data_IF_616891191425
#
_entry.id   IF_616891191425
#
_cell.length_a   1.000
_cell.length_b   1.000
_cell.length_c   1.000
_cell.angle_alpha   90.00
_cell.angle_beta   90.00
_cell.angle_gamma   90.00
#
_symmetry.space_group_name_H-M   'P 1'
#
loop_
_entity.id
_entity.type
_entity.pdbx_description
1 polymer ?
#
# COMPACT_ATOMS: atom_id res chain seq x y z
N UNK A 1 1.10 6.66 40.99
CA UNK A 1 2.07 5.14 40.51
C UNK A 1 3.16 5.70 39.90
N UNK A 2 4.64 5.16 40.51
CA UNK A 2 5.92 5.54 40.38
C UNK A 2 6.14 5.15 38.95
N UNK A 3 6.61 6.08 37.57
CA UNK A 3 6.71 5.85 36.57
C UNK A 3 8.03 4.73 36.45
N UNK A 4 7.30 3.77 35.68
CA UNK A 4 8.62 2.95 35.33
C UNK A 4 9.45 2.89 34.57
N UNK A 5 10.56 2.81 34.54
CA UNK A 5 11.82 3.49 33.95
C UNK A 5 12.60 2.36 33.00
N UNK A 6 12.12 1.05 33.61
CA UNK A 6 12.74 -0.09 32.60
C UNK A 6 11.62 -1.63 32.18
N UNK A 7 12.06 -2.07 31.34
CA UNK A 7 11.01 -3.15 31.19
C UNK A 7 12.25 -4.44 31.04
N UNK A 8 11.82 -5.54 31.26
CA UNK A 8 12.54 -7.07 31.03
C UNK A 8 11.76 -7.38 29.82
N UNK A 9 12.93 -8.01 29.50
CA UNK A 9 12.71 -8.43 27.86
C UNK A 9 11.06 -9.79 27.84
N UNK A 10 10.54 -10.12 28.93
CA UNK A 10 9.71 -10.72 28.60
C UNK A 10 8.29 -9.83 28.76
N UNK A 11 8.53 -8.83 29.85
CA UNK A 11 7.42 -7.85 29.71
C UNK A 11 7.32 -6.91 28.21
N UNK A 12 8.37 -6.73 27.38
CA UNK A 12 8.46 -6.34 26.22
C UNK A 12 7.91 -7.22 24.69
N UNK A 13 8.24 -8.57 25.17
CA UNK A 13 7.85 -9.43 24.35
C UNK A 13 6.14 -9.41 24.28
N UNK A 14 5.32 -9.57 26.06
CA UNK A 14 3.82 -10.03 26.00
C UNK A 14 3.61 -8.42 25.91
N UNK A 15 4.18 -7.04 25.48
CA UNK A 15 3.59 -5.62 25.08
C UNK A 15 3.44 -5.71 23.51
N UNK A 16 4.25 -6.17 22.62
CA UNK A 16 4.08 -6.07 21.74
C UNK A 16 3.62 -7.21 20.86
N UNK A 17 3.23 -8.34 21.62
CA UNK A 17 2.32 -9.56 21.39
C UNK A 17 1.04 -8.78 21.48
N UNK A 18 0.69 -8.27 22.86
CA UNK A 18 -1.16 -7.54 22.86
C UNK A 18 -1.06 -6.57 22.00
N UNK A 19 -0.12 -5.70 21.61
CA UNK A 19 -0.05 -4.53 20.77
C UNK A 19 -0.87 -4.51 19.31
N UNK A 20 -0.15 -6.08 19.06
CA UNK A 20 -0.44 -6.22 17.67
C UNK A 20 -1.88 -7.37 17.38
N UNK A 21 -2.77 -7.04 18.70
CA UNK A 21 -3.89 -7.94 18.90
C UNK A 21 -3.65 -9.75 18.65
N UNK A 22 -2.53 -10.19 18.62
CA UNK A 22 -2.00 -11.56 19.31
C UNK A 22 -2.44 -12.23 20.59
N UNK A 23 -2.81 -11.27 21.48
CA UNK A 23 -3.13 -11.98 22.83
C UNK A 23 -4.50 -12.57 23.21
N UNK A 24 -5.04 -11.97 22.16
CA UNK A 24 -6.75 -12.43 22.37
C UNK A 24 -6.93 -13.51 21.75
N UNK A 25 -7.70 -14.32 21.94
CA UNK A 25 -8.78 -15.03 20.90
C UNK A 25 -9.66 -14.15 19.91
N UNK A 26 -9.59 -14.57 18.63
CA UNK A 26 -10.55 -14.32 17.53
C UNK A 26 -12.09 -14.26 18.12
N UNK A 27 -12.82 -13.08 18.20
CA UNK A 27 -14.01 -13.12 18.32
C UNK A 27 -15.21 -14.04 17.98
N UNK A 28 -16.08 -14.72 18.59
CA UNK A 28 -17.12 -15.29 18.22
C UNK A 28 -17.62 -14.98 16.97
N UNK A 29 -18.40 -15.70 15.83
CA UNK A 29 -19.22 -15.56 14.80
C UNK A 29 -18.15 -14.90 13.54
N UNK A 30 -18.78 -14.94 12.67
CA UNK A 30 -17.92 -14.40 11.20
C UNK A 30 -17.54 -12.61 11.06
N UNK A 31 -16.64 -12.64 11.24
CA UNK A 31 -15.63 -11.39 10.88
C UNK A 31 -16.30 -10.43 9.83
N UNK A 32 -16.47 -9.10 10.28
CA UNK A 32 -17.10 -8.24 8.97
C UNK A 32 -16.13 -7.23 8.83
N UNK A 33 -16.41 -6.00 8.12
CA UNK A 33 -15.73 -5.13 7.54
C UNK A 33 -15.68 -4.10 8.90
N UNK A 34 -15.92 -4.06 9.93
CA UNK A 34 -15.29 -3.35 10.97
C UNK A 34 -14.09 -4.00 11.66
N UNK A 35 -14.43 -4.94 12.25
CA UNK A 35 -13.30 -6.21 12.28
C UNK A 35 -11.88 -5.82 11.62
N UNK A 36 -12.06 -6.31 10.37
CA UNK A 36 -11.13 -6.30 9.62
C UNK A 36 -10.33 -4.77 9.49
N UNK A 37 -10.80 -3.83 9.25
CA UNK A 37 -10.72 -2.15 9.65
C UNK A 37 -9.85 -1.76 10.84
N UNK A 38 -10.59 -2.40 11.73
CA UNK A 38 -9.91 -2.54 12.82
C UNK A 38 -8.34 -2.32 13.33
N UNK A 39 -8.51 -4.33 12.63
CA UNK A 39 -7.49 -4.59 12.55
C UNK A 39 -6.12 -4.12 12.07
N UNK A 40 -6.18 -3.61 10.20
CA UNK A 40 -5.55 -3.06 9.92
C UNK A 40 -4.85 -1.84 10.40
N UNK A 41 -5.97 -0.64 11.15
CA UNK A 41 -5.56 0.07 11.66
C UNK A 41 -4.86 -0.18 13.05
N UNK A 42 -5.14 -1.24 13.71
CA UNK A 42 -4.15 -1.46 14.73
C UNK A 42 -2.74 -1.85 14.27
N UNK A 43 -2.04 -2.68 13.62
CA UNK A 43 -0.98 -2.97 12.80
C UNK A 43 -0.75 -1.71 11.67
N UNK A 44 -0.98 -0.85 11.31
CA UNK A 44 -0.72 0.18 10.36
C UNK A 44 -0.86 0.08 8.99
N UNK A 45 -0.81 -1.67 8.70
CA UNK A 45 -0.09 -1.76 7.13
C UNK A 45 -0.85 -3.26 7.26
N UNK A 46 -0.82 -3.47 5.52
CA UNK A 46 -0.94 -5.27 5.09
C UNK A 46 0.18 -4.98 3.82
N UNK A 47 1.11 -5.44 4.36
CA UNK A 47 2.48 -6.01 3.23
C UNK A 47 1.81 -6.73 2.29
N UNK A 48 1.71 -5.96 0.76
CA UNK A 48 1.12 -6.73 -0.67
C UNK A 48 2.00 -7.80 -0.66
N UNK A 49 2.11 -9.08 -0.87
CA UNK A 49 2.65 -10.28 -1.69
C UNK A 49 2.36 -10.95 -2.87
N UNK A 50 2.84 -11.23 -4.08
CA UNK A 50 2.07 -11.55 -4.98
C UNK A 50 2.52 -12.90 -5.05
N UNK A 51 3.36 -13.35 -4.89
CA UNK A 51 3.80 -15.32 -4.04
C UNK A 51 2.41 -15.75 -3.61
N UNK A 52 2.21 -17.10 -4.05
CA UNK A 52 0.98 -17.78 -3.70
C UNK A 52 1.06 -19.09 -3.84
N UNK A 53 1.37 -19.89 -2.93
CA UNK A 53 1.88 -20.64 -2.47
C UNK A 53 0.64 -21.78 -2.24
N UNK A 54 -0.08 -21.61 -0.88
CA UNK A 54 -0.82 -21.96 -0.26
C UNK A 54 -2.20 -20.82 -0.19
N UNK A 55 -1.77 -19.47 0.28
CA UNK A 55 -2.16 -18.06 0.19
C UNK A 55 -1.37 -17.25 -0.10
N UNK A 56 -1.53 -15.87 -0.33
CA UNK A 56 -0.77 -15.01 -0.19
C UNK A 56 -0.51 -14.05 1.09
N UNK A 57 0.25 -13.60 1.51
CA UNK A 57 1.07 -13.26 2.47
C UNK A 57 0.09 -12.10 3.55
N UNK A 58 -0.54 -11.21 2.85
CA UNK A 58 -1.52 -10.80 3.75
C UNK A 58 -2.45 -11.01 3.75
N UNK A 59 -2.86 -12.73 3.74
CA UNK A 59 -4.33 -12.48 4.09
C UNK A 59 -3.62 -13.00 5.41
N UNK A 60 -2.82 -13.52 6.21
CA UNK A 60 -2.45 -14.34 6.99
C UNK A 60 -2.66 -13.42 8.42
N UNK A 61 -1.83 -11.62 8.49
CA UNK A 61 -2.43 -10.77 9.62
C UNK A 61 -3.55 -10.69 9.69
N UNK A 62 -4.72 -10.46 8.83
CA UNK A 62 -5.98 -11.01 9.36
C UNK A 62 -6.55 -12.12 9.83
N UNK A 63 -6.16 -13.47 9.01
CA UNK A 63 -6.54 -14.86 9.85
C UNK A 63 -6.09 -15.13 11.46
N UNK A 64 -4.70 -14.47 11.60
CA UNK A 64 -3.97 -14.62 13.00
C UNK A 64 -4.77 -14.12 14.06
N UNK A 65 -5.57 -12.66 13.45
CA UNK A 65 -6.19 -12.20 13.98
C UNK A 65 -7.89 -12.26 14.67
N UNK A 66 -8.06 -12.70 13.23
CA UNK A 66 -9.77 -12.60 12.91
C UNK A 66 -10.14 -14.10 12.91
N UNK A 67 -9.47 -14.89 13.08
CA UNK A 67 -9.76 -16.54 13.07
C UNK A 67 -10.41 -16.62 11.47
N UNK A 68 -10.76 -17.86 11.07
CA UNK A 68 -11.43 -17.71 9.61
C UNK A 68 -12.01 -16.83 9.03
N UNK A 69 -11.92 -15.82 7.83
CA UNK A 69 -12.64 -14.87 7.33
C UNK A 69 -12.62 -14.88 5.44
N UNK A 70 -13.69 -14.06 5.38
CA UNK A 70 -14.02 -14.48 3.64
C UNK A 70 -12.96 -13.14 3.40
N UNK A 71 -12.25 -13.62 2.82
CA UNK A 71 -10.80 -12.50 1.83
C UNK A 71 -11.14 -11.17 1.02
N UNK A 72 -12.97 -11.75 0.69
CA UNK A 72 -13.62 -10.95 -0.49
C UNK A 72 -14.14 -9.72 0.83
N UNK A 73 -13.49 -9.32 1.61
CA UNK A 73 -13.86 -8.52 2.67
C UNK A 73 -12.49 -7.63 2.22
N UNK A 74 -11.26 -8.39 2.62
CA UNK A 74 -10.08 -7.40 1.91
C UNK A 74 -10.06 -6.49 0.66
N UNK A 75 -10.25 -7.77 -0.57
CA UNK A 75 -10.79 -6.97 -1.58
C UNK A 75 -11.55 -5.78 -1.64
N UNK A 76 -12.93 -6.31 -1.21
CA UNK A 76 -14.35 -5.01 -0.87
C UNK A 76 -13.13 -3.28 -0.13
N UNK A 77 -12.63 -4.00 0.77
CA UNK A 77 -12.17 -2.61 1.90
C UNK A 77 -11.08 -1.97 0.76
N UNK A 78 -10.16 -2.33 -0.09
CA UNK A 78 -9.29 -1.76 -0.68
C UNK A 78 -9.83 -1.58 -2.51
N UNK A 79 -10.99 -2.19 -3.10
CA UNK A 79 -11.65 -2.24 -4.44
C UNK A 79 -12.84 -1.14 -4.40
N UNK A 80 -13.65 -1.40 -3.21
CA UNK A 80 -14.85 -0.57 -3.15
C UNK A 80 -15.23 0.52 -2.70
N UNK A 81 -16.30 1.31 -2.83
CA UNK A 81 -16.50 2.43 -1.75
C UNK A 81 -17.49 2.29 -1.08
N UNK A 82 -17.58 2.16 0.22
CA UNK A 82 -16.86 3.32 0.57
C UNK A 82 -15.66 2.71 1.00
N UNK A 83 -14.07 3.27 0.42
CA UNK A 83 -12.94 2.28 0.59
C UNK A 83 -12.54 2.78 1.37
N UNK A 84 -11.94 1.87 2.49
CA UNK A 84 -11.06 1.50 3.89
C UNK A 84 -9.12 1.59 3.46
N UNK A 85 -9.56 0.86 2.74
CA UNK A 85 -7.95 1.09 2.50
C UNK A 85 -7.12 0.98 1.19
N UNK A 86 -6.35 1.57 0.62
CA UNK A 86 -5.20 2.07 -0.71
C UNK A 86 -4.24 0.98 -0.54
N UNK A 87 -3.75 0.55 -1.92
CA UNK A 87 -2.36 0.49 -2.15
C UNK A 87 -1.49 1.74 -2.46
N UNK A 88 -0.44 1.49 -2.12
CA UNK A 88 0.72 2.46 -2.03
C UNK A 88 2.02 1.83 -1.38
N UNK A 89 3.07 2.34 -1.34
CA UNK A 89 4.16 1.84 -1.04
C UNK A 89 4.43 2.52 0.21
N UNK A 90 4.90 1.99 1.09
CA UNK A 90 4.69 2.44 2.63
C UNK A 90 6.32 1.69 2.92
N UNK A 91 5.93 0.81 3.86
CA UNK A 91 7.04 -0.35 3.66
C UNK A 91 7.85 -1.17 2.29
N UNK A 92 6.95 -1.85 1.98
CA UNK A 92 6.89 -2.10 0.77
C UNK A 92 5.50 -1.84 0.09
N UNK A 93 5.00 -2.63 -0.86
CA UNK A 93 3.89 -2.57 -1.46
C UNK A 93 2.41 -2.73 -0.46
N UNK A 94 2.19 -1.90 0.01
CA UNK A 94 1.21 -2.45 1.35
C UNK A 94 -0.48 -1.99 0.95
N UNK A 95 -1.31 -2.31 1.42
CA UNK A 95 -2.09 -1.88 1.78
C UNK A 95 -2.19 -1.03 3.15
N UNK A 96 -2.62 0.72 3.38
CA UNK A 96 -2.62 0.73 3.80
C UNK A 96 -3.93 1.76 4.44
N UNK A 97 -5.02 2.06 5.78
CA UNK A 97 -5.61 2.46 5.69
C UNK A 97 -6.12 3.83 4.99
N UNK A 98 -7.04 3.95 3.99
CA UNK A 98 -7.22 5.24 3.26
C UNK A 98 -6.75 6.92 4.35
N UNK A 99 -6.97 6.84 5.54
CA UNK A 99 -6.35 8.04 6.56
C UNK A 99 -4.80 8.14 6.44
N UNK A 100 -3.93 7.34 6.29
CA UNK A 100 -2.59 7.15 6.31
C UNK A 100 -1.98 8.17 4.77
N UNK A 101 -2.85 7.87 3.65
CA UNK A 101 -2.16 8.33 2.68
C UNK A 101 -1.84 9.64 2.27
N UNK A 102 -2.12 10.59 3.41
CA UNK A 102 -1.95 12.33 3.55
C UNK A 102 -0.60 12.22 3.80
N UNK A 103 -0.27 11.18 4.88
CA UNK A 103 0.90 11.45 5.44
C UNK A 103 1.93 10.61 4.87
N UNK A 104 1.67 10.19 3.23
CA UNK A 104 3.07 9.21 2.65
C UNK A 104 2.55 10.36 1.17
N UNK A 105 2.45 11.57 1.02
CA UNK A 105 2.22 12.52 -0.07
C UNK A 105 3.69 12.96 0.10
N UNK A 106 4.35 13.22 0.75
CA UNK A 106 6.18 13.63 0.90
C UNK A 106 7.07 12.55 0.23
N UNK A 107 6.68 11.24 0.33
CA UNK A 107 7.22 10.16 -0.44
C UNK A 107 6.90 10.45 -2.14
N UNK A 108 5.62 10.71 -2.26
CA UNK A 108 5.22 10.78 -3.56
C UNK A 108 5.76 11.83 -4.30
N UNK A 109 5.97 13.05 -3.44
CA UNK A 109 6.82 14.40 -4.39
C UNK A 109 8.53 14.30 -4.14
N UNK A 110 8.87 13.41 -3.69
CA UNK A 110 10.22 12.62 -3.67
C UNK A 110 10.73 11.41 -4.40
N UNK A 111 9.75 11.14 -4.87
CA UNK A 111 9.73 9.69 -5.60
C UNK A 111 10.80 9.63 -6.53
N UNK A 112 11.27 10.73 -7.43
CA UNK A 112 12.33 10.45 -7.84
C UNK A 112 13.77 10.11 -7.59
N UNK A 113 13.97 10.55 -5.85
CA UNK A 113 14.61 9.94 -5.15
C UNK A 113 14.73 8.74 -4.66
N UNK A 114 13.60 8.50 -4.34
CA UNK A 114 13.10 7.14 -3.28
C UNK A 114 12.96 6.10 -4.15
N UNK A 115 12.15 6.18 -4.85
CA UNK A 115 11.85 5.17 -6.15
C UNK A 115 13.01 4.21 -6.72
N UNK A 116 13.13 2.88 -6.31
CA UNK A 116 14.50 2.04 -7.03
C UNK A 116 14.35 2.13 -8.40
N UNK A 117 15.36 1.63 -9.13
CA UNK A 117 16.20 1.35 -10.19
C UNK A 117 16.03 3.08 -11.13
N UNK A 118 15.83 2.96 -12.08
CA UNK A 118 16.13 4.12 -13.14
C UNK A 118 14.68 4.72 -13.66
N UNK A 119 13.79 4.86 -12.52
CA UNK A 119 12.76 5.38 -12.74
C UNK A 119 12.59 6.34 -12.91
N UNK A 120 13.95 7.63 -12.60
CA UNK A 120 13.90 9.23 -12.78
C UNK A 120 14.47 9.10 -14.03
N UNK A 121 15.05 8.67 -14.27
CA UNK A 121 15.76 8.30 -15.58
C UNK A 121 15.20 8.49 -16.89
N UNK A 122 14.79 7.06 -16.36
CA UNK A 122 13.27 6.54 -17.69
C UNK A 122 11.84 7.41 -17.65
N UNK A 123 11.73 8.58 -17.10
CA UNK A 123 10.61 9.20 -17.16
C UNK A 123 11.29 10.96 -17.09
N UNK A 124 12.45 10.99 -17.87
CA UNK A 124 12.92 12.69 -18.22
C UNK A 124 13.37 11.71 -19.75
N UNK A 125 13.44 10.05 -20.29
CA UNK A 125 13.55 9.82 -21.51
C UNK A 125 12.54 9.53 -22.27
N UNK A 126 11.72 9.50 -21.52
CA UNK A 126 9.67 8.93 -22.27
C UNK A 126 8.98 9.93 -21.68
N UNK A 127 9.39 11.23 -21.49
CA UNK A 127 8.05 12.42 -21.50
C UNK A 127 6.82 12.12 -21.58
N UNK A 128 6.80 11.72 -22.80
CA UNK A 128 5.70 11.05 -24.35
C UNK A 128 4.76 10.50 -24.10
N UNK A 129 5.66 9.44 -23.76
CA UNK A 129 5.11 8.13 -22.81
C UNK A 129 4.50 8.19 -21.39
N UNK A 130 5.08 9.26 -20.97
CA UNK A 130 4.05 9.57 -19.79
C UNK A 130 2.73 9.93 -19.17
N UNK A 131 2.98 11.12 -20.46
CA UNK A 131 1.57 11.98 -21.01
C UNK A 131 0.56 10.74 -21.56
N UNK A 132 1.03 10.24 -22.03
CA UNK A 132 0.12 9.56 -22.91
C UNK A 132 -0.63 7.99 -22.11
N UNK A 133 0.44 7.44 -21.22
CA UNK A 133 -0.01 6.66 -20.13
C UNK A 133 -1.20 7.34 -19.18
N UNK A 134 -1.05 8.41 -18.60
CA UNK A 134 -1.86 9.20 -17.81
C UNK A 134 -3.21 9.76 -18.40
N UNK A 135 -2.83 10.09 -19.72
CA UNK A 135 -4.21 10.48 -19.95
C UNK A 135 -5.17 9.59 -20.34
N UNK A 136 -4.12 8.06 -21.04
CA UNK A 136 -5.33 6.98 -20.99
C UNK A 136 -5.56 6.75 -19.61
N UNK A 137 -5.58 6.42 -18.63
CA UNK A 137 -5.65 6.05 -17.11
C UNK A 137 -6.51 7.16 -17.01
N UNK A 138 -7.04 8.51 -17.08
CA UNK A 138 -7.61 9.82 -17.22
C UNK A 138 -9.17 9.40 -17.78
N UNK A 139 -8.53 9.07 -18.90
CA UNK A 139 -9.57 9.03 -20.11
C UNK A 139 -10.59 7.95 -19.77
N UNK A 140 -10.12 6.93 -19.38
CA UNK A 140 -10.72 5.38 -19.13
C UNK A 140 -10.50 4.60 -18.01
N UNK A 141 -9.88 4.83 -16.88
CA UNK A 141 -9.49 4.59 -16.07
C UNK A 141 -10.78 3.94 -15.26
N UNK A 142 -11.25 2.50 -14.71
CA UNK A 142 -9.63 1.93 -13.80
C UNK A 142 -9.58 0.47 -15.11
N UNK A 143 -8.40 0.63 -15.49
CA UNK A 143 -7.08 0.11 -16.47
C UNK A 143 -6.20 -0.84 -15.62
N UNK A 144 -5.68 -2.08 -16.42
CA UNK A 144 -4.64 -2.87 -16.13
C UNK A 144 -3.94 -2.23 -17.35
N UNK A 145 -2.08 -2.69 -16.55
CA UNK A 145 -1.37 -2.25 -17.57
C UNK A 145 -1.35 -3.08 -19.06
N UNK A 146 -1.64 -4.22 -19.33
CA UNK A 146 -2.36 -4.75 -20.64
C UNK A 146 -3.20 -3.89 -21.36
N UNK A 147 -4.27 -3.55 -20.56
CA UNK A 147 -5.49 -2.88 -21.30
C UNK A 147 -4.65 -1.14 -21.43
N UNK A 148 -3.61 -0.71 -20.98
CA UNK A 148 -2.86 0.35 -21.46
C UNK A 148 -2.01 0.13 -22.89
N UNK A 149 -1.40 -1.03 -22.41
CA UNK A 149 -0.15 -1.30 -23.70
C UNK A 149 -1.42 -1.47 -24.60
N UNK A 150 -2.68 -2.30 -24.86
CA UNK A 150 -3.44 -2.34 -26.28
C UNK A 150 -3.63 -1.18 -26.78
N UNK A 151 -4.08 -0.25 -25.68
CA UNK A 151 -4.58 1.07 -25.79
C UNK A 151 -3.55 1.92 -26.40
N UNK A 152 -2.64 2.05 -26.02
CA UNK A 152 -1.42 2.67 -26.63
C UNK A 152 -1.00 2.35 -27.93
N UNK A 153 -1.27 0.85 -28.19
CA UNK A 153 -0.66 0.34 -29.42
C UNK A 153 1.11 -0.13 -29.34
N UNK A 154 0.96 0.19 -28.12
CA UNK A 154 2.68 -0.15 -27.92
C UNK A 154 2.87 -1.22 -27.45
N UNK A 155 3.30 -2.38 -28.65
CA UNK A 155 4.05 -3.48 -29.03
C UNK A 155 4.95 -3.34 -28.94
N UNK A 156 5.82 -3.26 -28.06
CA UNK A 156 7.70 -2.89 -28.00
C UNK A 156 7.68 -4.65 -27.76
N UNK A 157 8.46 -5.35 -28.76
CA UNK A 157 8.65 -7.02 -28.62
C UNK A 157 9.88 -7.17 -27.03
N UNK A 158 9.69 -7.89 -26.32
CA UNK A 158 10.28 -7.90 -24.91
C UNK A 158 11.58 -8.52 -25.17
N UNK A 159 12.87 -7.77 -24.86
CA UNK A 159 14.10 -8.85 -25.19
C UNK A 159 14.21 -9.68 -24.24
N UNK A 160 14.63 -11.13 -24.54
CA UNK A 160 14.63 -12.36 -23.98
C UNK A 160 15.86 -12.39 -23.54
N UNK A 161 17.09 -11.34 -23.10
CA UNK A 161 18.46 -11.06 -22.74
C UNK A 161 18.60 -11.17 -21.47
N UNK A 162 18.01 -10.84 -20.46
CA UNK A 162 18.08 -10.79 -19.06
C UNK A 162 17.24 -11.43 -18.21
N UNK A 163 18.03 -11.89 -17.31
CA UNK A 163 17.44 -12.97 -16.15
C UNK A 163 16.98 -11.82 -14.97
N UNK A 164 15.63 -11.50 -15.82
CA UNK A 164 15.08 -10.33 -14.45
C UNK A 164 13.20 -10.08 -14.78
N UNK A 165 13.06 -9.20 -14.40
CA UNK A 165 11.69 -8.98 -14.48
C UNK A 165 11.56 -8.20 -15.75
N UNK A 166 11.50 -8.00 -17.04
CA UNK A 166 11.67 -7.21 -17.95
C UNK A 166 9.87 -6.63 -18.20
N UNK A 167 10.34 -5.77 -17.36
CA UNK A 167 8.85 -4.62 -17.46
C UNK A 167 8.38 -4.12 -19.03
N UNK A 168 7.41 -3.77 -19.35
CA UNK A 168 7.93 -3.10 -20.74
C UNK A 168 7.52 -1.49 -19.81
N UNK A 169 7.77 -1.06 -21.18
CA UNK A 169 8.01 0.41 -20.86
C UNK A 169 6.89 1.17 -20.14
N UNK A 170 5.54 1.05 -21.03
CA UNK A 170 4.05 1.43 -20.53
C UNK A 170 3.88 0.75 -18.73
N UNK A 171 4.46 -0.87 -18.66
CA UNK A 171 4.74 -0.62 -17.04
C UNK A 171 5.73 0.08 -16.16
N UNK A 172 7.10 0.26 -16.70
CA UNK A 172 7.69 0.98 -15.86
C UNK A 172 7.17 2.82 -15.71
N UNK A 173 6.36 3.33 -16.72
CA UNK A 173 5.39 4.42 -16.98
C UNK A 173 4.76 4.42 -15.34
N UNK A 174 4.09 3.39 -15.86
CA UNK A 174 2.59 3.46 -14.41
C UNK A 174 3.06 3.00 -13.07
N UNK A 175 4.19 2.30 -13.21
CA UNK A 175 5.38 2.01 -11.85
C UNK A 175 5.32 3.35 -11.29
N UNK A 176 6.14 4.47 -12.36
CA UNK A 176 6.45 5.65 -11.76
C UNK A 176 5.85 6.79 -11.69
N UNK A 177 4.41 6.85 -12.36
CA UNK A 177 3.27 7.39 -11.98
C UNK A 177 2.18 7.08 -10.47
N UNK A 178 2.36 5.96 -10.67
CA UNK A 178 2.22 5.34 -9.11
C UNK A 178 2.98 5.48 -7.86
N UNK A 179 4.33 6.12 -8.08
CA UNK A 179 5.34 6.48 -7.13
C UNK A 179 5.34 8.09 -6.59
N UNK A 180 4.49 8.33 -8.27
CA UNK A 180 4.36 9.62 -8.06
C UNK A 180 3.14 10.44 -7.28
N UNK A 181 2.52 9.25 -6.96
CA UNK A 181 0.93 9.57 -6.76
C UNK A 181 0.06 10.31 -7.87
N UNK A 182 0.29 10.01 -9.11
CA UNK A 182 -0.84 10.93 -10.16
C UNK A 182 -1.45 9.59 -10.42
N UNK A 183 -1.34 8.59 -10.33
CA UNK A 183 -2.01 7.50 -10.88
C UNK A 183 -2.05 6.44 -9.02
N UNK A 184 -3.38 5.98 -8.79
CA UNK A 184 -3.43 5.00 -7.76
C UNK A 184 -4.29 3.64 -7.99
N UNK A 185 -3.91 2.83 -6.84
CA UNK A 185 -4.66 1.43 -7.60
C UNK A 185 -5.97 1.66 -7.19
N UNK A 186 -7.19 1.25 -8.17
CA UNK A 186 -8.56 0.74 -7.89
C UNK A 186 -8.71 -0.30 -7.45
N UNK A 187 -8.01 -1.03 -7.68
CA UNK A 187 -8.01 -2.26 -6.42
C UNK A 187 -7.37 -3.58 -8.21
N UNK A 188 -7.15 -4.74 -7.62
CA UNK A 188 -6.85 -6.18 -8.84
C UNK A 188 -7.22 -6.83 -9.11
N UNK A 189 -7.24 -6.91 -10.17
CA UNK A 189 -7.90 -8.58 -10.93
C UNK A 189 -7.70 -10.14 -10.16
N UNK A 190 -8.22 -10.69 -10.68
CA UNK A 190 -8.63 -12.35 -9.99
C UNK A 190 -6.78 -12.64 -9.86
N UNK A 191 -6.42 -12.11 -10.91
CA UNK A 191 -5.24 -12.47 -11.81
C UNK A 191 -4.17 -11.56 -10.78
N UNK A 192 -4.28 -10.88 -9.81
CA UNK A 192 -3.63 -10.39 -9.04
C UNK A 192 -3.15 -8.76 -10.03
N UNK A 193 -3.67 -8.45 -11.20
CA UNK A 193 -2.89 -7.14 -11.64
C UNK A 193 -3.69 -5.95 -11.25
N UNK A 194 -2.56 -5.13 -11.20
CA UNK A 194 -2.98 -3.55 -10.36
C UNK A 194 -3.93 -3.01 -11.48
N UNK A 195 -5.22 -2.38 -10.90
CA UNK A 195 -5.87 -1.63 -12.09
C UNK A 195 -5.55 -0.29 -11.81
N UNK A 196 -5.09 0.83 -12.67
CA UNK A 196 -4.78 1.74 -12.54
C UNK A 196 -5.66 3.24 -12.56
N UNK A 197 -6.18 3.98 -11.81
CA UNK A 197 -6.65 5.01 -12.38
C UNK A 197 -6.53 6.27 -11.35
N UNK A 198 -7.35 7.63 -11.64
CA UNK A 198 -6.81 8.45 -10.78
C UNK A 198 -6.84 9.01 -9.39
N UNK A 199 -6.66 9.56 -8.72
CA UNK A 199 -6.29 9.58 -6.95
C UNK A 199 -8.08 10.06 -6.79
N UNK A 200 -8.45 11.15 -7.57
CA UNK A 200 -9.74 11.99 -7.18
C UNK A 200 -11.12 10.76 -7.28
N UNK A 201 -10.57 10.02 -8.15
CA UNK A 201 -11.89 8.17 -8.47
C UNK A 201 -11.89 7.64 -7.31
N UNK A 202 -10.52 7.28 -6.93
CA UNK A 202 -10.56 6.36 -5.99
C UNK A 202 -10.28 6.28 -4.58
N UNK A 203 -10.00 7.67 -4.06
CA UNK A 203 -9.86 7.74 -2.84
C UNK A 203 -11.15 8.77 -2.59
N UNK A 204 -11.50 8.53 -1.11
CA UNK A 204 -12.71 9.15 -0.40
C UNK A 204 -12.02 10.55 -0.84
N UNK A 205 -13.29 11.63 -1.11
CA UNK A 205 -13.36 12.88 -0.49
C UNK A 205 -12.42 13.86 0.00
N UNK A 206 -12.81 13.53 1.29
CA UNK A 206 -12.11 13.89 2.18
C UNK A 206 -10.81 13.72 2.53
N UNK A 207 -9.95 12.48 1.66
CA UNK A 207 -8.82 12.33 1.78
C UNK A 207 -8.20 12.79 0.74
N UNK A 208 -8.74 12.90 -0.66
CA UNK A 208 -8.06 13.43 -1.59
C UNK A 208 -7.67 14.86 -1.62
N UNK A 209 -8.81 15.53 -0.66
CA UNK A 209 -8.74 17.03 -0.65
C UNK A 209 -8.37 17.64 0.93
N UNK A 210 -8.07 16.71 1.34
CA UNK A 210 -6.87 16.96 2.81
C UNK A 210 -5.79 17.64 2.01
N UNK A 211 -5.29 18.76 2.84
CA UNK A 211 -3.90 19.32 2.80
C UNK A 211 -2.96 18.39 3.18
N UNK A 212 -1.68 18.34 2.00
CA UNK A 212 -0.34 17.95 2.49
C UNK A 212 -0.05 18.44 4.06
N UNK A 213 -0.14 17.69 4.73
CA UNK A 213 0.83 17.88 5.64
C UNK A 213 2.42 18.36 5.66
N UNK A 214 2.80 19.20 6.71
CA UNK A 214 4.62 19.49 6.77
C UNK A 214 5.09 17.95 6.59
N UNK A 215 6.06 18.19 5.96
CA UNK A 215 7.07 16.85 6.28
C UNK A 215 7.30 16.41 8.18
N UNK A 216 8.00 17.57 8.74
CA UNK A 216 7.70 16.45 10.22
C UNK A 216 6.59 16.17 10.97
N UNK A 217 5.21 16.54 10.48
CA UNK A 217 3.86 16.37 10.94
C UNK A 217 3.35 14.97 10.59
N UNK A 218 4.02 14.67 8.90
CA UNK A 218 3.36 13.58 8.67
C UNK A 218 4.84 12.23 9.44
N UNK A 219 6.00 12.95 9.48
CA UNK A 219 6.99 11.38 9.82
C UNK A 219 6.39 11.76 11.32
N UNK A 220 5.75 12.23 12.11
CA UNK A 220 5.11 12.03 13.62
C UNK A 220 4.30 11.33 13.27
N UNK A 221 3.29 11.19 12.41
CA UNK A 221 1.72 11.05 12.03
C UNK A 221 2.41 9.48 12.05
N UNK A 222 3.01 8.93 10.85
CA UNK A 222 4.03 7.69 10.57
C UNK A 222 4.47 6.92 12.04
N UNK A 223 5.52 7.44 12.86
CA UNK A 223 5.82 7.01 13.52
C UNK A 223 4.70 6.91 14.71
N UNK A 224 3.88 7.40 15.02
CA UNK A 224 2.53 7.44 15.68
C UNK A 224 1.99 6.06 15.58
N UNK A 225 1.69 5.71 14.45
CA UNK A 225 0.81 4.62 13.83
C UNK A 225 2.21 3.37 14.02
N UNK A 226 3.43 3.19 13.66
CA UNK A 226 4.36 2.36 14.11
C UNK A 226 4.32 2.18 15.49
N UNK A 227 4.59 3.20 16.61
CA UNK A 227 4.49 3.08 18.03
C UNK A 227 3.65 2.01 18.58
N UNK A 228 2.36 2.52 18.07
CA UNK A 228 0.97 1.98 18.37
C UNK A 228 0.72 0.30 17.73
N UNK A 229 1.72 0.10 17.14
CA UNK A 229 1.31 -1.14 16.23
C UNK A 229 2.45 -2.35 17.09
N UNK A 230 3.79 -1.40 17.15
CA UNK A 230 4.77 -2.20 18.22
C UNK A 230 4.33 -2.31 19.81
N UNK A 231 3.68 -1.66 20.39
CA UNK A 231 3.75 -0.86 21.56
C UNK A 231 5.24 -0.57 22.79
N UNK A 232 5.60 -1.23 21.98
CA UNK A 232 7.34 -0.84 22.81
C UNK A 232 8.30 -1.42 21.27
N UNK A 233 9.17 -0.60 20.90
CA UNK A 233 10.08 -0.89 19.74
C UNK A 233 11.38 0.27 20.21
N UNK A 234 12.53 -0.27 19.57
CA UNK A 234 13.31 0.65 19.72
C UNK A 234 13.54 1.89 18.39
N UNK A 235 14.21 2.79 18.08
CA UNK A 235 14.72 4.18 17.50
C UNK A 235 14.40 3.25 16.19
N UNK A 236 15.44 2.08 15.72
CA UNK A 236 15.74 1.90 14.13
C UNK A 236 14.78 0.96 13.96
N UNK A 237 13.36 0.39 14.98
CA UNK A 237 12.68 -0.17 14.07
C UNK A 237 11.37 0.53 14.10
N UNK A 238 11.87 2.31 14.53
CA UNK A 238 10.85 2.75 14.17
C UNK A 238 10.52 3.91 12.86
N UNK A 239 11.83 3.19 12.68
CA UNK A 239 12.35 4.39 11.22
C UNK A 239 12.50 3.60 10.51
N UNK A 240 11.99 1.97 9.94
CA UNK A 240 11.78 1.50 8.82
C UNK A 240 10.28 1.56 8.34
#
# INVERSE_FOLDING_TARGET
MARREWLSRAEARRIAIASQGLAAEPAAGAPGMRQLTAVVERIGLLQIDSVNVLTRAHYLPLFSRLGPYDPDLLHRAAGQAPRRLVEYWAHEASFIPVATQPLLRWRMARWRDIAWGRLSTFAEDHADLFAAVRGEVEARGPMTSREIEAALAHDVPRGKDNWGWNWSLVKQALEALFWAGEITSAGRTQQFERRYDVPHRVLPREVWSAPTPPDDEAFAGLIAIGARAHGVATESELRD
#
